data_IF_883362850035
#
_entry.id   IF_883362850035
#
_cell.length_a   1.000
_cell.length_b   1.000
_cell.length_c   1.000
_cell.angle_alpha   90.00
_cell.angle_beta   90.00
_cell.angle_gamma   90.00
#
_symmetry.space_group_name_H-M   'P 1'
#
loop_
_entity.id
_entity.type
_entity.pdbx_description
1 polymer ?
#
# COMPACT_ATOMS: atom_id res chain seq x y z
N UNK A 1 48.17 -25.58 24.32
CA UNK A 1 49.43 -25.32 25.01
C UNK A 1 49.82 -24.49 23.69
N UNK A 2 50.28 -23.01 25.25
CA UNK A 2 50.67 -21.63 23.89
C UNK A 2 50.33 -20.92 22.56
N UNK A 3 50.20 -20.07 22.33
CA UNK A 3 50.37 -18.86 23.13
C UNK A 3 49.90 -17.75 22.35
N UNK A 4 49.72 -16.44 23.16
CA UNK A 4 49.19 -15.38 22.65
C UNK A 4 50.01 -14.20 22.24
N UNK A 5 49.57 -13.65 20.95
CA UNK A 5 50.42 -12.42 20.54
C UNK A 5 49.06 -11.68 19.88
N UNK A 6 49.51 -10.00 20.70
CA UNK A 6 49.36 -9.33 20.43
C UNK A 6 49.58 -8.35 19.42
N UNK A 7 48.47 -7.80 18.25
CA UNK A 7 49.18 -7.10 17.30
C UNK A 7 48.33 -6.27 17.17
N UNK A 8 47.84 -4.92 16.74
CA UNK A 8 46.93 -3.97 16.68
C UNK A 8 46.64 -4.63 15.39
N UNK A 9 45.01 -4.69 15.21
CA UNK A 9 44.64 -4.31 13.78
C UNK A 9 43.12 -3.66 14.41
N UNK A 10 42.73 -2.44 13.35
CA UNK A 10 41.23 -1.68 13.52
C UNK A 10 40.37 -2.58 12.85
N UNK A 11 39.66 -3.44 13.86
CA UNK A 11 38.37 -3.98 13.83
C UNK A 11 37.33 -3.20 12.97
N UNK A 12 37.14 -3.16 11.69
CA UNK A 12 36.07 -2.96 10.97
C UNK A 12 35.06 -3.72 11.09
N UNK A 13 34.05 -3.56 11.57
CA UNK A 13 33.01 -4.73 11.68
C UNK A 13 31.75 -4.25 11.27
N UNK A 14 31.82 -4.63 9.64
CA UNK A 14 30.92 -4.44 8.64
C UNK A 14 29.22 -5.20 9.06
N UNK A 15 28.83 -5.20 9.88
CA UNK A 15 27.46 -5.67 10.27
C UNK A 15 26.50 -5.71 9.35
N UNK A 16 26.16 -6.21 8.03
CA UNK A 16 24.93 -6.17 7.65
C UNK A 16 23.71 -7.19 8.01
N UNK A 17 22.47 -6.11 8.63
CA UNK A 17 21.30 -6.14 9.29
C UNK A 17 20.16 -5.80 8.41
N UNK A 18 19.86 -6.61 7.72
CA UNK A 18 18.39 -6.97 7.50
C UNK A 18 17.56 -7.14 8.38
N UNK A 19 16.54 -6.23 8.82
CA UNK A 19 15.03 -6.44 8.98
C UNK A 19 15.52 -6.28 11.08
N UNK A 20 14.81 -6.17 12.08
CA UNK A 20 13.66 -5.92 13.03
C UNK A 20 13.60 -5.28 13.99
N UNK A 21 12.60 -4.12 14.15
CA UNK A 21 12.02 -3.63 15.19
C UNK A 21 12.18 -4.49 16.55
N UNK A 22 12.99 -5.24 16.93
CA UNK A 22 12.86 -5.85 18.12
C UNK A 22 13.93 -6.32 18.81
N UNK A 23 15.54 -5.44 18.42
CA UNK A 23 16.58 -5.49 19.29
C UNK A 23 16.96 -4.17 19.70
N UNK A 24 16.39 -3.05 19.57
CA UNK A 24 16.35 -1.74 20.12
C UNK A 24 16.51 -1.60 21.61
N UNK A 25 15.99 -2.35 22.19
CA UNK A 25 15.67 -2.00 23.92
C UNK A 25 16.55 -3.29 24.51
N UNK A 26 17.35 -4.23 23.71
CA UNK A 26 18.37 -5.20 24.04
C UNK A 26 20.03 -4.47 24.23
N UNK A 27 20.20 -3.68 23.18
CA UNK A 27 21.55 -2.70 22.99
C UNK A 27 21.45 -2.12 24.02
N UNK A 28 20.39 -0.95 24.25
CA UNK A 28 20.06 -0.10 25.62
C UNK A 28 20.84 -0.55 27.20
N UNK A 29 19.88 -1.92 27.32
CA UNK A 29 20.68 -2.68 28.31
C UNK A 29 22.02 -2.82 28.43
N UNK A 30 22.65 -3.53 27.48
CA UNK A 30 24.31 -3.82 27.61
C UNK A 30 24.88 -2.63 27.69
N UNK A 31 24.91 -1.46 27.13
CA UNK A 31 25.67 -0.27 26.91
C UNK A 31 25.76 0.32 28.58
N UNK A 32 24.77 0.15 29.37
CA UNK A 32 24.68 1.02 30.47
C UNK A 32 25.42 0.07 31.45
N UNK A 33 26.00 -0.85 31.36
CA UNK A 33 26.83 -1.76 32.13
C UNK A 33 28.47 -1.67 32.02
N UNK A 34 28.88 -0.79 31.26
CA UNK A 34 30.24 -0.76 31.49
C UNK A 34 30.89 0.15 31.16
N UNK A 35 31.64 0.98 32.24
CA UNK A 35 32.17 2.42 32.26
C UNK A 35 33.42 2.02 31.70
N UNK A 36 33.69 2.66 30.61
CA UNK A 36 35.11 2.85 29.57
C UNK A 36 35.36 4.28 29.65
N UNK A 37 36.77 4.76 30.58
CA UNK A 37 37.06 5.98 30.66
C UNK A 37 37.92 6.23 28.78
N UNK A 38 37.70 7.52 28.68
CA UNK A 38 38.67 7.79 27.17
C UNK A 38 39.31 7.35 25.82
N UNK A 39 38.23 7.05 24.93
CA UNK A 39 38.72 7.43 23.55
C UNK A 39 37.84 8.45 23.19
N UNK A 40 38.54 9.47 22.71
CA UNK A 40 37.27 10.48 21.59
C UNK A 40 37.75 9.45 19.92
N UNK A 41 36.45 8.74 19.82
CA UNK A 41 36.20 7.87 19.10
C UNK A 41 34.81 8.90 17.97
N UNK A 42 35.83 9.45 17.01
CA UNK A 42 34.77 10.27 15.87
C UNK A 42 33.93 9.12 15.44
N UNK A 43 32.68 9.25 15.76
CA UNK A 43 31.74 8.35 15.10
C UNK A 43 31.14 9.32 13.89
N UNK A 44 31.74 9.24 12.75
CA UNK A 44 31.07 9.63 11.45
C UNK A 44 30.08 8.81 11.28
N UNK A 45 28.90 9.25 12.31
CA UNK A 45 27.64 8.39 11.73
C UNK A 45 26.85 9.48 10.44
N UNK A 46 27.49 8.54 9.63
CA UNK A 46 26.41 9.06 8.57
C UNK A 46 25.00 8.44 8.43
N UNK A 47 24.31 9.63 8.69
CA UNK A 47 22.71 9.32 8.81
C UNK A 47 21.90 8.93 7.78
N UNK A 48 22.06 7.29 8.17
CA UNK A 48 21.06 6.63 7.38
C UNK A 48 20.07 7.21 7.12
N UNK A 49 19.35 7.43 6.02
CA UNK A 49 17.98 7.66 6.02
C UNK A 49 17.17 6.76 6.37
N UNK A 50 16.38 6.63 7.84
CA UNK A 50 15.50 5.87 7.97
C UNK A 50 13.97 6.68 7.39
N UNK A 51 13.99 6.04 6.18
CA UNK A 51 12.82 5.80 4.99
C UNK A 51 11.65 5.39 6.03
N UNK A 52 10.99 6.00 7.33
CA UNK A 52 9.51 5.50 7.99
C UNK A 52 8.44 5.72 7.37
N UNK A 53 8.29 4.35 7.00
CA UNK A 53 6.97 3.90 6.49
C UNK A 53 5.58 4.24 7.05
N UNK A 54 5.05 4.92 6.73
CA UNK A 54 3.61 5.45 7.35
C UNK A 54 2.52 4.85 7.04
N UNK A 55 1.72 3.60 7.91
CA UNK A 55 0.90 3.25 7.57
C UNK A 55 -0.33 4.32 8.23
N UNK A 56 -1.20 4.46 7.41
CA UNK A 56 -2.91 4.89 7.58
C UNK A 56 -3.80 4.44 7.10
N UNK A 57 -4.87 3.79 7.97
CA UNK A 57 -5.55 2.85 7.99
C UNK A 57 -6.76 3.66 7.76
N UNK A 58 -7.74 4.11 6.66
CA UNK A 58 -9.02 4.72 6.60
C UNK A 58 -10.18 3.81 6.64
N UNK A 59 -11.11 3.28 7.53
CA UNK A 59 -12.23 2.25 7.52
C UNK A 59 -13.55 3.66 7.46
N UNK A 60 -14.70 2.81 6.56
CA UNK A 60 -15.64 3.19 5.75
C UNK A 60 -15.37 4.84 5.77
N UNK A 61 -14.53 5.22 4.70
CA UNK A 61 -13.83 6.51 4.43
C UNK A 61 -15.24 6.73 3.70
N UNK A 62 -15.72 8.53 4.04
CA UNK A 62 -16.44 9.21 3.48
C UNK A 62 -16.13 10.81 3.64
N UNK A 63 -16.54 11.17 2.66
CA UNK A 63 -16.97 12.99 2.77
C UNK A 63 -15.13 13.08 1.36
N UNK A 64 -14.17 14.14 1.45
CA UNK A 64 -13.47 13.96 0.97
C UNK A 64 -11.93 14.24 1.86
N UNK A 65 -10.84 13.96 1.42
CA UNK A 65 -9.70 13.82 1.94
C UNK A 65 -8.43 14.52 0.98
N UNK A 66 -7.82 14.74 1.47
CA UNK A 66 -6.54 15.50 0.74
C UNK A 66 -4.97 15.40 1.76
N UNK A 67 -4.29 14.03 1.02
CA UNK A 67 -2.90 14.36 1.65
C UNK A 67 -1.92 14.59 0.88
N UNK A 68 -0.73 14.99 1.39
CA UNK A 68 0.51 15.44 0.56
C UNK A 68 1.77 14.94 1.15
N UNK A 69 2.74 14.29 0.28
CA UNK A 69 3.72 13.67 0.99
C UNK A 69 4.81 14.58 0.42
N UNK A 70 5.97 14.81 1.14
CA UNK A 70 7.08 15.68 1.30
C UNK A 70 8.50 14.50 0.39
N UNK A 71 9.50 15.21 0.58
CA UNK A 71 10.23 14.51 -0.16
C UNK A 71 10.82 13.56 1.01
N UNK A 72 10.79 12.33 0.28
CA UNK A 72 11.98 11.20 0.93
C UNK A 72 10.52 10.61 2.27
N UNK A 73 9.59 11.00 1.69
CA UNK A 73 8.44 9.93 2.33
C UNK A 73 7.88 9.19 2.00
N UNK A 74 7.52 7.97 2.30
CA UNK A 74 6.70 7.05 2.29
C UNK A 74 5.44 6.49 2.52
N UNK A 75 4.31 6.31 2.37
CA UNK A 75 2.87 6.40 3.08
C UNK A 75 2.55 5.20 2.29
N UNK A 76 1.67 4.07 3.14
CA UNK A 76 1.18 3.49 2.75
C UNK A 76 -0.27 3.37 3.56
N UNK A 77 -1.69 3.65 2.50
CA UNK A 77 -2.97 3.72 2.89
C UNK A 77 -3.27 2.94 2.53
N UNK A 78 -4.64 2.34 3.70
CA UNK A 78 -5.25 1.22 3.41
C UNK A 78 -6.46 1.53 3.96
N UNK A 79 -7.32 1.63 2.69
CA UNK A 79 -8.83 2.01 2.96
C UNK A 79 -10.04 0.46 2.72
N UNK A 80 -10.57 0.76 3.59
CA UNK A 80 -11.48 -0.87 4.05
C UNK A 80 -12.66 -0.15 4.33
N UNK A 81 -13.71 -0.85 3.43
CA UNK A 81 -15.30 -0.47 3.46
C UNK A 81 -16.10 -1.47 3.51
N UNK A 82 -16.72 -2.05 4.44
CA UNK A 82 -17.14 -3.03 4.51
C UNK A 82 -18.75 -2.58 4.90
N UNK A 83 -18.90 -1.30 5.72
CA UNK A 83 -20.28 -0.70 5.95
C UNK A 83 -21.11 -1.42 4.93
N UNK A 84 -22.71 -1.33 5.72
CA UNK A 84 -23.99 -1.73 5.06
C UNK A 84 -24.36 -0.32 4.42
N UNK A 85 -23.69 0.81 4.58
CA UNK A 85 -24.16 2.05 3.93
C UNK A 85 -23.94 2.62 2.86
N UNK A 86 -24.70 3.61 2.42
CA UNK A 86 -23.77 4.43 1.55
C UNK A 86 -22.78 5.08 1.33
N UNK A 87 -21.67 5.26 0.77
CA UNK A 87 -20.85 5.50 0.98
C UNK A 87 -20.20 6.49 -0.22
N UNK A 88 -20.07 8.27 -0.51
CA UNK A 88 -19.10 8.71 -1.17
C UNK A 88 -17.70 9.08 -0.89
N UNK A 89 -16.81 9.08 -1.29
CA UNK A 89 -15.56 8.84 -0.53
C UNK A 89 -14.62 9.50 -2.12
N UNK A 90 -13.55 10.80 -2.01
CA UNK A 90 -13.00 11.26 -2.51
C UNK A 90 -11.65 11.21 -1.49
N UNK A 91 -10.52 10.90 -2.16
CA UNK A 91 -9.41 10.73 -1.77
C UNK A 91 -8.23 11.42 -2.92
N UNK A 92 -7.60 12.84 -2.64
CA UNK A 92 -6.70 13.05 -3.11
C UNK A 92 -5.13 12.90 -2.67
N UNK A 93 -4.01 12.29 -2.75
CA UNK A 93 -2.74 12.02 -2.64
C UNK A 93 -1.86 13.06 -3.71
N UNK A 94 -1.37 14.21 -2.87
CA UNK A 94 -0.28 14.88 -3.82
C UNK A 94 1.13 14.16 -3.23
N UNK A 95 1.89 13.68 -4.46
CA UNK A 95 3.35 13.49 -4.35
C UNK A 95 3.60 14.83 -4.96
N UNK A 96 4.33 15.14 -3.80
CA UNK A 96 5.00 16.72 -4.25
C UNK A 96 6.45 16.61 -3.65
N UNK A 97 7.09 15.90 -3.10
CA UNK A 97 8.38 15.87 -2.71
C UNK A 97 9.20 15.04 -3.73
N UNK A 98 10.37 14.84 -3.87
CA UNK A 98 11.23 14.21 -4.23
C UNK A 98 11.74 12.74 -3.96
N UNK A 99 11.35 11.78 -4.75
CA UNK A 99 11.79 10.44 -4.10
C UNK A 99 10.26 10.47 -2.83
N UNK A 100 8.70 10.60 -3.49
CA UNK A 100 7.56 10.68 -2.52
C UNK A 100 7.35 9.55 -3.25
N UNK A 101 6.81 8.30 -2.26
CA UNK A 101 6.10 7.14 -2.09
C UNK A 101 5.06 7.02 -1.58
N UNK A 102 3.72 6.28 -2.50
CA UNK A 102 2.73 6.51 -1.96
C UNK A 102 2.08 5.04 -2.24
N UNK A 103 1.45 4.27 -1.37
CA UNK A 103 0.74 2.95 -1.89
C UNK A 103 -0.32 3.04 -1.06
N UNK A 104 -0.87 2.73 -2.41
CA UNK A 104 -2.97 2.96 -2.04
C UNK A 104 -3.95 1.40 -2.03
N UNK A 105 -3.85 0.51 -0.79
CA UNK A 105 -4.84 -0.61 -0.89
C UNK A 105 -5.69 -0.62 -0.56
N UNK A 106 -7.29 -0.41 -1.35
CA UNK A 106 -8.68 -0.13 -0.97
C UNK A 106 -8.94 -1.39 -1.32
N UNK A 107 -10.34 -1.96 0.11
CA UNK A 107 -11.16 -3.13 0.01
C UNK A 107 -12.42 -1.99 0.47
N UNK A 108 -13.86 -2.77 -0.30
CA UNK A 108 -14.99 -2.46 -0.38
C UNK A 108 -15.63 -3.65 -1.10
N UNK A 109 -16.65 -3.60 0.06
CA UNK A 109 -17.99 -4.43 -0.50
C UNK A 109 -19.27 -3.91 -0.40
N UNK A 110 -19.90 -4.30 -1.38
CA UNK A 110 -21.89 -3.42 -1.70
C UNK A 110 -22.72 -5.07 -1.08
N UNK A 111 -23.79 -4.54 -0.65
CA UNK A 111 -24.11 -5.61 -0.12
C UNK A 111 -25.82 -5.04 -0.93
N UNK A 112 -26.83 -5.59 -0.67
CA UNK A 112 -28.40 -5.45 -0.62
C UNK A 112 -28.83 -4.02 -1.82
N UNK A 113 -29.09 -3.01 -1.30
CA UNK A 113 -29.26 -2.22 -2.30
C UNK A 113 -28.16 -0.75 -1.97
N UNK A 114 -27.29 -1.14 -1.46
CA UNK A 114 -26.70 0.05 -1.00
C UNK A 114 -25.44 0.66 -2.22
N UNK A 115 -25.11 1.60 -2.08
CA UNK A 115 -24.20 2.01 -3.38
C UNK A 115 -23.17 2.99 -2.23
N UNK A 116 -21.41 2.85 -3.25
CA UNK A 116 -20.24 3.24 -3.24
C UNK A 116 -19.60 3.87 -4.31
N UNK A 117 -19.39 5.10 -3.60
CA UNK A 117 -19.13 5.87 -5.00
C UNK A 117 -17.76 6.15 -4.21
N UNK A 118 -16.14 5.85 -4.75
CA UNK A 118 -14.83 6.18 -4.39
C UNK A 118 -14.51 6.65 -5.51
N UNK A 119 -13.83 8.13 -5.45
CA UNK A 119 -12.72 8.77 -6.07
C UNK A 119 -11.34 8.87 -5.69
N UNK A 120 -10.51 8.68 -6.08
CA UNK A 120 -8.86 8.42 -5.64
C UNK A 120 -7.81 8.91 -6.65
N UNK A 121 -7.35 9.95 -6.50
CA UNK A 121 -6.56 10.39 -7.28
C UNK A 121 -5.37 10.69 -6.76
N UNK A 122 -4.08 9.73 -7.82
CA UNK A 122 -2.73 10.44 -7.06
C UNK A 122 -2.20 11.50 -8.02
N UNK A 123 -1.84 12.61 -7.27
CA UNK A 123 -0.90 13.56 -8.31
C UNK A 123 0.28 13.48 -7.92
N UNK A 124 1.33 13.34 -9.40
CA UNK A 124 2.56 13.44 -9.14
C UNK A 124 2.81 14.99 -9.68
N UNK A 125 4.18 15.72 -8.55
CA UNK A 125 4.51 16.99 -8.87
C UNK A 125 5.62 17.56 -8.77
N UNK A 126 6.58 15.81 -8.99
CA UNK A 126 8.15 16.23 -8.19
C UNK A 126 8.53 15.44 -9.21
N UNK A 127 10.39 15.20 -8.67
CA UNK A 127 10.92 13.85 -9.02
C UNK A 127 11.18 12.92 -8.61
N UNK A 128 11.34 11.78 -9.27
CA UNK A 128 11.64 10.10 -8.59
C UNK A 128 10.01 9.74 -7.85
N UNK A 129 8.74 10.10 -8.56
CA UNK A 129 7.97 9.84 -7.36
C UNK A 129 7.59 8.34 -8.04
N UNK A 130 6.96 7.42 -6.77
CA UNK A 130 6.40 6.19 -7.16
C UNK A 130 4.77 5.89 -6.59
N UNK A 131 3.90 5.80 -7.14
CA UNK A 131 2.46 5.73 -6.59
C UNK A 131 2.07 4.25 -7.05
N UNK A 132 1.10 3.49 -6.35
CA UNK A 132 0.46 2.58 -6.78
C UNK A 132 -0.74 2.51 -6.33
N UNK A 133 -2.08 1.88 -7.13
CA UNK A 133 -3.45 2.05 -6.83
C UNK A 133 -3.99 0.97 -6.38
N UNK A 134 -3.84 -0.08 -5.57
CA UNK A 134 -4.69 -1.71 -6.09
C UNK A 134 -6.25 -1.27 -5.48
N UNK A 135 -7.16 -1.45 -5.78
CA UNK A 135 -8.59 -1.63 -5.43
C UNK A 135 -9.17 -3.09 -5.61
N UNK A 136 -9.57 -3.81 -4.36
CA UNK A 136 -10.61 -4.91 -4.94
C UNK A 136 -12.00 -4.51 -4.10
N UNK A 137 -12.99 -4.72 -5.07
CA UNK A 137 -14.67 -4.14 -5.07
C UNK A 137 -15.06 -5.85 -5.00
N UNK A 138 -16.18 -5.76 -3.99
CA UNK A 138 -17.10 -7.04 -4.39
C UNK A 138 -18.17 -6.21 -4.05
N UNK A 139 -18.98 -6.54 -5.26
CA UNK A 139 -20.40 -6.29 -5.37
C UNK A 139 -21.33 -7.31 -5.05
N UNK A 140 -22.73 -7.55 -3.92
CA UNK A 140 -23.86 -8.40 -3.90
C UNK A 140 -25.11 -7.93 -4.21
N UNK A 141 -26.05 -8.63 -4.06
CA UNK A 141 -27.62 -7.90 -4.17
C UNK A 141 -27.54 -7.46 -5.22
N UNK A 142 -28.41 -6.49 -5.00
CA UNK A 142 -28.72 -5.49 -5.99
C UNK A 142 -27.49 -4.03 -5.96
N UNK A 143 -26.68 -4.48 -5.13
CA UNK A 143 -25.91 -3.12 -5.05
C UNK A 143 -24.89 -2.50 -5.92
N UNK A 144 -24.27 -1.40 -5.77
CA UNK A 144 -23.33 -0.53 -6.52
C UNK A 144 -22.45 -0.28 -5.80
N UNK A 145 -21.15 -0.48 -6.66
CA UNK A 145 -19.89 -0.24 -6.62
C UNK A 145 -19.18 0.04 -7.89
N UNK A 146 -18.90 1.78 -7.56
CA UNK A 146 -18.71 2.57 -8.19
C UNK A 146 -17.04 3.37 -7.63
N UNK A 147 -15.65 2.60 -8.68
CA UNK A 147 -14.41 3.39 -8.27
C UNK A 147 -13.81 4.14 -9.59
N UNK A 148 -13.32 5.29 -9.42
CA UNK A 148 -12.66 6.28 -10.09
C UNK A 148 -11.33 6.36 -9.68
N UNK A 149 -10.55 5.96 -9.99
CA UNK A 149 -9.24 5.60 -9.90
C UNK A 149 -8.04 6.65 -10.67
N UNK A 150 -7.37 7.46 -10.37
CA UNK A 150 -6.76 8.47 -11.08
C UNK A 150 -5.25 8.43 -10.77
N UNK A 151 -4.32 8.64 -11.65
CA UNK A 151 -2.87 8.67 -11.84
C UNK A 151 -2.74 10.15 -12.45
N UNK A 152 -2.22 11.17 -11.87
CA UNK A 152 -1.91 12.48 -13.20
C UNK A 152 -0.52 12.40 -12.31
N UNK A 153 0.22 12.65 -13.62
CA UNK A 153 1.19 12.68 -13.82
C UNK A 153 1.35 14.18 -14.22
N UNK A 154 1.82 15.33 -13.79
CA UNK A 154 1.56 16.38 -14.19
C UNK A 154 3.21 17.15 -14.97
N UNK A 155 2.87 18.51 -15.42
CA UNK A 155 4.43 18.82 -16.26
C UNK A 155 5.43 18.94 -15.50
N UNK A 156 5.44 19.17 -14.35
CA UNK A 156 6.51 19.59 -13.14
C UNK A 156 6.79 17.98 -12.87
N UNK A 157 6.35 17.08 -13.08
CA UNK A 157 6.92 16.34 -12.05
C UNK A 157 7.97 15.19 -13.77
N UNK A 158 8.82 14.83 -13.07
CA UNK A 158 9.73 13.57 -13.97
C UNK A 158 10.36 12.48 -13.04
N UNK A 159 10.73 11.45 -14.05
CA UNK A 159 11.26 10.44 -13.47
C UNK A 159 9.84 9.69 -12.65
N UNK A 160 8.40 10.13 -13.16
CA UNK A 160 7.77 9.08 -12.23
C UNK A 160 7.38 7.50 -12.63
N UNK A 161 6.76 6.92 -11.30
CA UNK A 161 6.15 5.78 -11.86
C UNK A 161 4.76 5.42 -11.58
N UNK A 162 3.37 5.47 -11.94
CA UNK A 162 2.27 5.06 -11.31
C UNK A 162 1.80 3.88 -12.05
N UNK A 163 1.11 3.04 -11.17
CA UNK A 163 -0.06 2.07 -11.08
C UNK A 163 -1.00 1.83 -10.62
N UNK A 164 -2.05 1.59 -11.63
CA UNK A 164 -3.50 1.26 -10.98
C UNK A 164 -3.94 0.30 -11.99
N UNK A 165 -4.39 -0.84 -10.74
CA UNK A 165 -4.97 -2.18 -10.25
C UNK A 165 -6.54 -1.88 -9.86
N UNK A 166 -7.45 -1.96 -10.43
CA UNK A 166 -8.51 -1.97 -10.05
C UNK A 166 -9.58 -3.19 -10.31
N UNK A 167 -10.03 -3.71 -9.57
CA UNK A 167 -10.91 -5.13 -9.59
C UNK A 167 -12.11 -5.23 -8.90
N UNK A 168 -13.10 -5.91 -9.63
CA UNK A 168 -14.58 -6.16 -9.01
C UNK A 168 -14.84 -7.31 -9.15
N UNK A 169 -15.51 -7.82 -8.14
CA UNK A 169 -16.21 -9.12 -8.73
C UNK A 169 -17.68 -9.14 -7.97
N UNK A 170 -18.32 -9.31 -8.89
CA UNK A 170 -19.93 -8.89 -9.08
C UNK A 170 -20.53 -10.61 -8.82
N UNK A 171 -21.63 -10.68 -7.28
CA UNK A 171 -22.70 -11.37 -7.13
C UNK A 171 -23.62 -11.77 -7.34
N UNK A 172 -24.81 -12.59 -7.53
CA UNK A 172 -25.87 -12.01 -7.77
C UNK A 172 -26.43 -11.39 -8.55
N UNK A 173 -27.04 -10.20 -8.51
CA UNK A 173 -27.60 -8.65 -9.22
C UNK A 173 -26.55 -7.69 -9.10
N UNK A 174 -25.33 -8.05 -8.49
CA UNK A 174 -24.49 -6.49 -7.86
C UNK A 174 -23.71 -6.14 -9.53
N UNK A 175 -23.89 -4.89 -9.49
CA UNK A 175 -23.17 -4.31 -10.33
C UNK A 175 -21.87 -2.95 -10.33
N UNK A 176 -20.91 -3.14 -10.93
CA UNK A 176 -19.56 -2.96 -10.63
C UNK A 176 -19.60 -1.56 -11.83
N UNK A 177 -18.56 -0.67 -11.76
CA UNK A 177 -18.35 0.55 -12.73
C UNK A 177 -16.60 0.80 -12.11
N UNK A 178 -15.92 0.95 -12.74
CA UNK A 178 -14.69 1.38 -12.68
C UNK A 178 -14.16 2.36 -13.84
N UNK A 179 -13.70 3.36 -13.22
CA UNK A 179 -13.36 4.32 -14.66
C UNK A 179 -11.66 5.02 -14.09
N UNK A 180 -11.23 3.99 -14.49
CA UNK A 180 -9.39 3.74 -14.62
C UNK A 180 -8.88 5.34 -15.67
N UNK A 181 -7.96 6.24 -14.69
CA UNK A 181 -7.40 7.44 -15.14
C UNK A 181 -6.41 7.48 -15.29
N UNK A 182 -5.53 7.41 -16.68
CA UNK A 182 -4.06 7.78 -16.54
C UNK A 182 -3.66 9.11 -17.61
N UNK A 183 -3.40 10.07 -16.65
CA UNK A 183 -3.07 11.65 -17.32
C UNK A 183 -1.54 11.41 -16.60
N UNK A 184 -1.04 11.45 -18.51
CA UNK A 184 0.52 11.73 -18.59
C UNK A 184 0.36 13.03 -19.39
N UNK A 185 1.32 14.52 -18.28
CA UNK A 185 1.52 15.96 -19.30
C UNK A 185 2.95 15.63 -19.04
N UNK A 186 4.02 15.27 -19.16
CA UNK A 186 5.28 14.79 -19.33
C UNK A 186 5.65 14.18 -20.42
N UNK A 187 6.73 14.90 -20.92
CA UNK A 187 7.96 13.07 -21.69
C UNK A 187 8.61 12.73 -20.94
N UNK A 188 8.38 12.92 -19.51
CA UNK A 188 9.97 12.61 -18.75
C UNK A 188 9.29 11.50 -17.31
N UNK A 189 8.91 10.09 -17.96
CA UNK A 189 8.08 9.45 -17.29
C UNK A 189 9.10 8.38 -16.88
N UNK A 190 9.56 7.58 -15.98
CA UNK A 190 10.03 6.19 -15.45
C UNK A 190 8.93 5.10 -16.04
N UNK A 191 7.73 5.04 -15.61
CA UNK A 191 7.06 3.93 -15.93
C UNK A 191 5.20 4.71 -15.25
N UNK A 192 4.53 4.01 -16.31
CA UNK A 192 2.76 4.45 -16.50
C UNK A 192 1.98 3.45 -16.54
N UNK A 193 0.95 2.66 -15.94
CA UNK A 193 0.54 1.65 -16.08
C UNK A 193 -1.10 1.63 -15.48
N UNK A 194 -1.92 1.19 -16.41
CA UNK A 194 -3.49 1.12 -15.31
C UNK A 194 -3.64 -0.66 -15.95
N UNK A 195 -4.69 -1.12 -14.56
CA UNK A 195 -5.59 -2.75 -15.14
C UNK A 195 -6.89 -2.43 -14.29
N UNK A 196 -7.61 -2.46 -14.80
CA UNK A 196 -9.25 -2.87 -14.51
C UNK A 196 -9.88 -3.87 -15.32
N UNK A 197 -10.51 -4.74 -14.46
CA UNK A 197 -10.83 -5.96 -14.38
C UNK A 197 -12.43 -5.64 -13.69
N UNK A 198 -14.08 -5.95 -14.56
CA UNK A 198 -14.65 -6.46 -13.75
C UNK A 198 -15.40 -8.03 -14.10
N UNK A 199 -15.77 -8.77 -13.12
CA UNK A 199 -16.09 -10.10 -13.33
C UNK A 199 -17.35 -10.39 -12.65
N UNK A 200 -18.32 -11.48 -13.08
CA UNK A 200 -18.86 -12.22 -11.98
C UNK A 200 -17.99 -12.93 -11.55
N UNK A 201 -18.88 -13.96 -10.23
CA UNK A 201 -17.85 -14.95 -9.71
C UNK A 201 -18.45 -16.26 -10.50
N UNK A 202 -16.59 -16.73 -10.50
CA UNK A 202 -17.13 -18.05 -11.61
C UNK A 202 -17.36 -19.43 -10.93
N UNK A 203 -18.46 -19.51 -11.94
CA UNK A 203 -19.50 -20.91 -11.40
C UNK A 203 -18.67 -21.99 -11.70
N UNK A 204 -17.57 -22.12 -12.00
CA UNK A 204 -16.77 -23.60 -11.87
C UNK A 204 -15.84 -23.11 -10.58
N UNK A 205 -15.62 -22.37 -9.83
CA UNK A 205 -14.84 -22.33 -8.73
C UNK A 205 -15.81 -23.05 -7.36
N UNK A 206 -17.13 -22.11 -8.02
CA UNK A 206 -18.43 -22.66 -6.85
C UNK A 206 -18.81 -24.01 -6.90
N UNK A 207 -18.89 -24.54 -8.11
CA UNK A 207 -19.16 -26.36 -8.48
C UNK A 207 -17.98 -26.78 -7.63
N UNK A 208 -16.88 -26.14 -7.78
CA UNK A 208 -15.58 -27.02 -7.31
C UNK A 208 -15.68 -27.11 -5.99
N UNK A 209 -15.96 -26.19 -4.94
CA UNK A 209 -16.72 -26.29 -3.55
C UNK A 209 -17.51 -27.24 -3.10
N UNK A 210 -18.65 -27.04 -4.21
CA UNK A 210 -19.34 -28.02 -3.87
C UNK A 210 -19.53 -28.87 -3.93
N UNK A 211 -18.85 -29.82 -4.62
CA UNK A 211 -18.18 -30.80 -4.78
C UNK A 211 -17.32 -31.87 -4.00
N UNK A 212 -16.77 -30.62 -2.91
CA UNK A 212 -15.88 -31.13 -1.69
C UNK A 212 -16.45 -31.06 -0.30
N UNK A 213 -18.06 -30.82 -0.21
CA UNK A 213 -19.20 -30.72 0.58
C UNK A 213 -19.30 -29.14 1.18
N UNK A 214 -18.73 -28.05 0.45
CA UNK A 214 -19.24 -27.15 0.96
C UNK A 214 -20.47 -26.84 0.91
N UNK A 215 -21.14 -25.69 1.70
CA UNK A 215 -22.53 -24.92 1.43
C UNK A 215 -22.67 -23.79 0.05
N UNK A 216 -23.14 -23.54 -0.57
CA UNK A 216 -23.28 -22.33 -1.29
C UNK A 216 -22.34 -21.15 -0.58
N UNK A 217 -23.06 -20.91 0.47
CA UNK A 217 -23.00 -19.59 1.18
C UNK A 217 -21.38 -19.74 1.46
N UNK A 218 -20.97 -20.57 2.29
CA UNK A 218 -19.50 -21.18 2.60
C UNK A 218 -18.30 -20.80 1.84
N UNK A 219 -18.95 -21.50 0.28
CA UNK A 219 -17.80 -21.17 -0.89
C UNK A 219 -17.80 -19.67 -1.17
N UNK A 220 -19.26 -19.02 -1.53
CA UNK A 220 -19.09 -17.62 -1.86
C UNK A 220 -18.15 -17.00 -1.11
N UNK A 221 -18.11 -17.16 0.07
CA UNK A 221 -17.88 -16.14 1.67
C UNK A 221 -15.74 -16.86 1.23
N UNK A 222 -15.50 -17.92 1.05
CA UNK A 222 -13.93 -18.33 0.82
C UNK A 222 -13.68 -17.85 -0.52
N UNK A 223 -14.39 -17.38 -1.76
CA UNK A 223 -13.45 -16.92 -2.47
C UNK A 223 -13.60 -15.29 -2.66
N UNK A 224 -14.42 -14.95 -2.33
CA UNK A 224 -14.99 -13.74 -1.32
C UNK A 224 -13.60 -12.57 -0.66
N UNK A 225 -13.24 -13.73 0.27
CA UNK A 225 -12.55 -13.31 1.31
C UNK A 225 -11.00 -13.47 0.55
N UNK A 226 -11.04 -14.56 -0.33
CA UNK A 226 -9.62 -14.87 -0.90
C UNK A 226 -9.56 -13.34 -1.98
N UNK A 227 -10.26 -13.24 -2.79
CA UNK A 227 -10.20 -12.31 -3.57
C UNK A 227 -10.03 -10.60 -3.10
N UNK A 228 -10.16 -10.05 -1.65
CA UNK A 228 -10.26 -9.26 -1.18
C UNK A 228 -8.79 -9.12 -0.26
N UNK A 229 -8.37 -10.17 -0.46
CA UNK A 229 -6.88 -10.61 0.35
C UNK A 229 -5.81 -10.37 -0.01
N UNK A 230 -5.59 -11.06 -1.26
CA UNK A 230 -5.15 -11.02 -2.32
C UNK A 230 -4.36 -9.39 -2.72
#
# INVERSE_FOLDING_TARGET
MFHTFFKNSEHCTIIHAFIHLFQVEKMNQIMKNKTYPNLATGLFVKKQKTNTIHLMKIENPNGKKTIVIQDQQSENIVLEDFSPQDTHFELEVILQGTNAECHIIGRAQTQADNKKNWKITQRFQGHQQTGSLDIRGVAEGNSFLHVDGAAVIEPTSTQASAEINEKIMLFEQGKGKLIPVLRVETDDVASASHAASISPVESESLLYFASRGMTPDTAKTMVKTGFLKV
#
